data_IF_456652697407
#
_entry.id   IF_456652697407
#
_cell.length_a   1.000
_cell.length_b   1.000
_cell.length_c   1.000
_cell.angle_alpha   90.00
_cell.angle_beta   90.00
_cell.angle_gamma   90.00
#
_symmetry.space_group_name_H-M   'P 1'
#
loop_
_entity.id
_entity.type
_entity.pdbx_description
1 polymer ?
#
# COMPACT_ATOMS: atom_id res chain seq x y z
N UNK A 1 -6.80 -27.12 21.13
CA UNK A 1 -6.74 -25.69 22.00
C UNK A 1 -8.11 -25.47 21.57
N UNK A 2 -8.72 -24.62 22.82
CA UNK A 2 -10.30 -24.35 22.77
C UNK A 2 -10.32 -23.05 22.58
N UNK A 3 -11.31 -22.35 22.14
CA UNK A 3 -11.51 -20.92 22.09
C UNK A 3 -11.86 -20.24 23.56
N UNK A 4 -12.22 -19.42 23.91
CA UNK A 4 -12.34 -18.50 25.34
C UNK A 4 -14.07 -18.67 25.65
N UNK A 5 -14.58 -19.56 24.72
CA UNK A 5 -15.97 -20.22 25.42
C UNK A 5 -15.63 -21.67 25.93
N UNK A 6 -14.31 -22.16 25.88
CA UNK A 6 -14.32 -23.31 25.89
C UNK A 6 -14.69 -24.80 24.82
N UNK A 7 -15.57 -24.19 23.07
CA UNK A 7 -15.08 -24.79 22.36
C UNK A 7 -14.01 -25.45 22.00
N UNK A 8 -13.91 -26.62 21.14
CA UNK A 8 -12.85 -27.21 20.37
C UNK A 8 -12.87 -26.20 18.78
N UNK A 9 -11.69 -25.22 18.66
CA UNK A 9 -11.45 -24.54 17.80
C UNK A 9 -11.45 -25.42 16.61
N UNK A 10 -11.72 -24.28 15.53
CA UNK A 10 -11.81 -25.84 14.05
C UNK A 10 -10.30 -25.40 13.44
N UNK A 11 -10.02 -26.68 12.81
CA UNK A 11 -8.50 -27.08 12.17
C UNK A 11 -8.86 -25.70 11.31
N UNK A 12 -7.29 -25.04 11.06
CA UNK A 12 -6.86 -24.05 9.92
C UNK A 12 -7.37 -25.08 8.26
N UNK A 13 -7.01 -25.84 8.45
CA UNK A 13 -7.62 -26.91 7.16
C UNK A 13 -9.34 -26.51 6.91
N UNK A 14 -10.11 -26.38 7.70
CA UNK A 14 -11.43 -26.36 7.58
C UNK A 14 -11.70 -24.67 6.89
N UNK A 15 -10.73 -24.15 7.35
CA UNK A 15 -10.81 -22.43 6.74
C UNK A 15 -10.62 -22.53 5.41
N UNK A 16 -9.26 -23.47 5.03
CA UNK A 16 -8.93 -23.54 3.62
C UNK A 16 -10.09 -24.19 2.87
N UNK A 17 -10.84 -25.14 3.05
CA UNK A 17 -11.75 -25.81 2.76
C UNK A 17 -13.24 -24.83 2.51
N UNK A 18 -13.29 -24.21 3.13
CA UNK A 18 -14.55 -23.14 3.33
C UNK A 18 -14.17 -21.92 2.17
N UNK A 19 -12.73 -21.43 2.25
CA UNK A 19 -12.38 -20.58 1.21
C UNK A 19 -12.97 -20.72 0.18
N UNK A 20 -12.17 -22.24 -0.28
CA UNK A 20 -12.25 -22.78 -1.53
C UNK A 20 -13.53 -22.66 -2.03
N UNK A 21 -14.73 -23.57 -1.55
CA UNK A 21 -16.19 -23.56 -1.45
C UNK A 21 -16.71 -22.31 -1.53
N UNK A 22 -16.26 -21.13 -1.12
CA UNK A 22 -16.74 -19.96 -1.13
C UNK A 22 -16.31 -19.17 -2.76
N UNK A 23 -14.97 -19.60 -2.66
CA UNK A 23 -14.96 -18.94 -4.27
C UNK A 23 -15.14 -19.65 -5.73
N UNK A 24 -15.58 -20.95 -5.65
CA UNK A 24 -16.02 -21.61 -6.75
C UNK A 24 -17.32 -21.91 -6.87
N UNK A 25 -18.46 -21.08 -5.90
CA UNK A 25 -19.87 -21.14 -5.34
C UNK A 25 -19.93 -22.23 -5.46
N UNK A 26 -19.55 -23.54 -4.93
CA UNK A 26 -20.16 -25.14 -4.82
C UNK A 26 -18.81 -26.25 -4.55
N UNK A 27 -19.16 -27.54 -4.35
CA UNK A 27 -18.55 -29.08 -3.65
C UNK A 27 -17.67 -28.87 -5.35
N UNK A 28 -18.35 -28.64 -6.37
CA UNK A 28 -17.90 -29.00 -7.16
C UNK A 28 -16.42 -28.53 -8.10
N UNK A 29 -16.71 -27.61 -8.04
CA UNK A 29 -15.56 -26.31 -8.09
C UNK A 29 -14.51 -26.73 -6.92
N UNK A 30 -14.60 -26.99 -5.87
CA UNK A 30 -13.71 -26.63 -4.59
C UNK A 30 -13.41 -27.91 -4.76
N UNK A 31 -13.82 -29.24 -5.30
CA UNK A 31 -13.14 -30.32 -5.52
C UNK A 31 -12.07 -30.50 -6.08
N UNK A 32 -12.47 -30.07 -7.34
CA UNK A 32 -11.09 -29.73 -8.74
C UNK A 32 -9.71 -28.66 -7.99
N UNK A 33 -10.21 -27.75 -7.31
CA UNK A 33 -9.13 -26.61 -6.63
C UNK A 33 -8.31 -27.47 -5.59
N UNK A 34 -9.19 -28.16 -4.40
CA UNK A 34 -8.63 -28.73 -3.66
C UNK A 34 -7.90 -30.85 -3.69
N UNK A 35 -8.85 -31.24 -4.28
CA UNK A 35 -8.17 -32.37 -4.54
C UNK A 35 -9.44 -33.08 -3.20
N UNK A 36 -9.96 -32.62 -2.84
CA UNK A 36 -11.32 -32.85 -1.65
C UNK A 36 -12.28 -33.38 -2.57
N UNK A 37 -12.78 -34.52 -2.11
CA UNK A 37 -14.01 -35.04 -2.67
C UNK A 37 -14.84 -34.24 -2.10
N UNK A 38 -16.01 -34.34 -2.92
CA UNK A 38 -16.83 -33.51 -2.89
C UNK A 38 -18.32 -34.11 -0.94
N UNK A 39 -18.03 -35.12 -0.94
CA UNK A 39 -19.04 -35.84 0.28
C UNK A 39 -18.08 -35.41 1.21
N UNK A 40 -16.69 -35.48 1.12
CA UNK A 40 -15.50 -34.91 2.43
C UNK A 40 -15.94 -33.47 2.21
N UNK A 41 -16.02 -32.23 1.79
CA UNK A 41 -16.09 -31.19 1.59
C UNK A 41 -17.24 -30.75 1.95
N UNK A 42 -18.52 -31.64 2.12
CA UNK A 42 -20.05 -31.20 2.38
C UNK A 42 -19.69 -31.33 4.28
N UNK A 43 -19.37 -32.92 4.51
CA UNK A 43 -18.89 -33.14 5.52
C UNK A 43 -18.47 -32.24 6.34
N UNK A 44 -17.26 -31.63 6.15
CA UNK A 44 -16.34 -31.04 6.43
C UNK A 44 -16.52 -29.73 7.16
N UNK A 45 -17.62 -28.64 5.73
CA UNK A 45 -18.42 -27.50 6.23
C UNK A 45 -19.62 -27.49 7.21
N UNK A 46 -20.26 -29.01 6.90
CA UNK A 46 -21.20 -29.06 7.87
C UNK A 46 -20.77 -28.96 9.45
N UNK A 47 -19.22 -29.82 9.59
CA UNK A 47 -18.58 -29.92 10.95
C UNK A 47 -17.90 -28.40 11.42
N UNK A 48 -17.29 -27.67 10.86
CA UNK A 48 -17.11 -26.14 11.12
C UNK A 48 -18.46 -25.13 11.13
N UNK A 49 -19.31 -25.29 10.61
CA UNK A 49 -20.52 -24.38 10.92
C UNK A 49 -21.13 -25.29 12.17
N UNK A 50 -21.32 -25.88 12.78
CA UNK A 50 -21.70 -26.80 14.00
C UNK A 50 -20.64 -26.27 14.62
N UNK A 51 -19.04 -26.28 14.63
CA UNK A 51 -18.41 -25.91 15.54
C UNK A 51 -18.56 -24.20 16.09
N UNK A 52 -18.93 -23.51 15.10
CA UNK A 52 -19.02 -21.77 15.09
C UNK A 52 -20.06 -21.93 15.71
N UNK A 53 -20.60 -22.91 15.31
CA UNK A 53 -22.13 -22.20 15.90
C UNK A 53 -23.11 -21.55 15.13
N UNK A 54 -22.42 -21.36 13.73
CA UNK A 54 -23.26 -20.73 12.42
C UNK A 54 -23.53 -21.35 11.05
N UNK A 55 -24.53 -20.87 10.27
CA UNK A 55 -24.03 -21.43 9.01
C UNK A 55 -23.78 -20.33 8.37
N UNK A 56 -23.21 -20.89 7.37
CA UNK A 56 -22.12 -20.38 6.58
C UNK A 56 -22.35 -20.24 5.30
N UNK A 57 -23.47 -21.45 4.79
CA UNK A 57 -23.82 -21.45 3.42
C UNK A 57 -25.40 -21.93 3.10
N UNK A 58 -26.26 -21.29 2.44
CA UNK A 58 -27.24 -21.65 1.96
C UNK A 58 -27.03 -23.04 0.67
N UNK A 59 -28.05 -24.02 1.21
CA UNK A 59 -27.59 -24.94 0.12
C UNK A 59 -28.99 -25.26 -0.61
N UNK A 60 -28.74 -24.96 -2.23
CA UNK A 60 -30.31 -24.57 -3.23
C UNK A 60 -30.09 -25.21 -4.52
N UNK A 61 -30.63 -25.74 -5.23
CA UNK A 61 -30.47 -25.31 -6.33
C UNK A 61 -29.53 -24.96 -7.52
N UNK A 62 -28.90 -23.66 -6.75
CA UNK A 62 -27.85 -22.83 -7.57
C UNK A 62 -26.97 -23.18 -7.01
N UNK A 63 -26.02 -24.16 -6.03
CA UNK A 63 -25.36 -24.94 -5.27
C UNK A 63 -24.94 -24.13 -3.84
N UNK A 64 -23.89 -23.62 -3.63
CA UNK A 64 -23.65 -23.13 -2.20
C UNK A 64 -23.51 -21.61 -2.19
N UNK A 65 -24.33 -20.78 -1.68
CA UNK A 65 -24.49 -19.22 -1.39
C UNK A 65 -23.95 -19.06 -0.29
N UNK A 66 -23.33 -18.13 0.04
CA UNK A 66 -22.66 -17.74 1.53
C UNK A 66 -23.85 -16.76 2.25
N UNK A 67 -24.38 -17.17 3.32
CA UNK A 67 -25.21 -16.01 3.74
C UNK A 67 -24.65 -14.98 4.54
N UNK A 68 -25.05 -14.38 4.91
CA UNK A 68 -24.30 -13.12 6.31
C UNK A 68 -22.87 -13.20 6.84
N UNK A 69 -23.32 -14.39 7.69
CA UNK A 69 -22.04 -15.43 8.91
C UNK A 69 -21.45 -15.57 7.78
N UNK A 70 -21.72 -16.21 6.52
CA UNK A 70 -20.71 -17.02 5.60
C UNK A 70 -19.47 -15.45 5.22
N UNK A 71 -20.31 -14.49 4.38
CA UNK A 71 -19.82 -13.33 3.98
C UNK A 71 -18.54 -12.72 5.67
N UNK A 72 -19.11 -12.61 6.37
CA UNK A 72 -18.35 -11.84 7.43
C UNK A 72 -16.89 -13.18 8.01
N UNK A 73 -17.17 -14.48 7.73
CA UNK A 73 -16.02 -15.27 7.85
C UNK A 73 -15.18 -15.40 6.90
N UNK A 74 -15.75 -14.83 5.45
CA UNK A 74 -14.93 -14.55 3.91
C UNK A 74 -13.69 -13.93 4.68
N UNK A 75 -14.71 -12.40 4.93
CA UNK A 75 -13.83 -11.52 4.95
C UNK A 75 -12.21 -11.42 6.05
N UNK A 76 -12.92 -12.16 7.39
CA UNK A 76 -11.59 -12.42 8.35
C UNK A 76 -10.76 -13.77 7.54
N UNK A 77 -11.13 -14.67 6.96
CA UNK A 77 -10.96 -15.66 6.67
C UNK A 77 -9.76 -15.00 5.27
N UNK A 78 -9.82 -13.84 4.58
CA UNK A 78 -9.03 -13.75 3.75
C UNK A 78 -7.22 -13.48 4.14
N UNK A 79 -7.13 -13.16 5.70
CA UNK A 79 -5.58 -12.74 6.29
C UNK A 79 -5.25 -14.26 6.30
N UNK A 80 -6.11 -15.66 6.03
CA UNK A 80 -5.79 -16.83 6.23
C UNK A 80 -4.80 -17.02 4.77
N UNK A 81 -5.63 -16.71 3.96
CA UNK A 81 -5.13 -16.99 2.72
C UNK A 81 -4.17 -16.25 2.30
N UNK A 82 -4.04 -14.75 2.44
CA UNK A 82 -2.66 -13.91 2.64
C UNK A 82 -1.21 -14.80 3.07
N UNK A 83 -1.31 -15.18 4.26
CA UNK A 83 -0.46 -16.38 5.21
C UNK A 83 -0.19 -17.31 4.39
N UNK A 84 -1.06 -17.94 3.76
CA UNK A 84 -0.75 -19.65 3.40
C UNK A 84 -0.11 -19.44 1.97
N UNK A 85 -0.30 -17.96 0.96
CA UNK A 85 0.22 -17.47 0.07
C UNK A 85 1.56 -16.70 0.32
N UNK A 86 2.26 -16.42 1.19
CA UNK A 86 3.56 -15.90 2.05
C UNK A 86 4.19 -17.56 2.36
N UNK A 87 3.69 -18.70 2.76
CA UNK A 87 4.04 -19.97 2.94
C UNK A 87 4.63 -20.14 2.12
N UNK A 88 3.61 -20.62 0.81
CA UNK A 88 3.84 -20.76 -0.59
C UNK A 88 5.06 -20.33 -0.98
N UNK A 89 5.33 -18.96 -0.95
CA UNK A 89 6.49 -18.07 -1.68
C UNK A 89 7.60 -18.67 -1.14
N UNK A 90 7.79 -18.82 -0.02
CA UNK A 90 8.66 -19.48 1.21
C UNK A 90 9.44 -20.54 0.23
N UNK A 91 8.74 -22.12 -0.16
CA UNK A 91 9.12 -22.57 -0.77
C UNK A 91 9.53 -22.36 -2.09
N UNK A 92 8.96 -21.36 -2.74
CA UNK A 92 9.39 -20.81 -3.96
C UNK A 92 10.99 -20.17 -4.29
N UNK A 93 11.30 -19.90 -3.00
CA UNK A 93 12.96 -19.49 -2.84
C UNK A 93 13.98 -19.94 -3.56
N UNK A 94 14.14 -19.87 -5.01
CA UNK A 94 15.22 -19.80 -5.73
C UNK A 94 15.28 -18.15 -6.16
N UNK A 95 14.74 -17.21 -6.05
CA UNK A 95 14.76 -15.64 -5.86
C UNK A 95 15.06 -15.05 -4.45
N UNK A 96 15.87 -14.10 -4.93
CA UNK A 96 16.10 -13.04 -3.99
C UNK A 96 14.43 -12.17 -3.36
N UNK A 97 14.19 -12.22 -1.72
CA UNK A 97 13.03 -12.00 -1.27
C UNK A 97 12.63 -10.44 -1.76
N UNK A 98 11.49 -10.38 -2.21
CA UNK A 98 11.01 -9.48 -2.62
C UNK A 98 10.60 -8.15 -0.89
N UNK A 99 11.46 -7.21 -1.43
CA UNK A 99 10.90 -5.92 -0.46
C UNK A 99 9.74 -4.52 -0.64
N UNK A 100 8.98 -5.02 -0.06
CA UNK A 100 7.81 -3.78 -0.61
C UNK A 100 8.26 -2.56 -0.25
N UNK A 101 7.71 -1.70 -0.80
CA UNK A 101 8.54 -0.11 -0.25
C UNK A 101 7.17 0.89 -0.37
N UNK A 102 6.78 1.39 -0.04
CA UNK A 102 5.93 2.24 -0.24
C UNK A 102 5.60 3.85 0.23
N UNK A 103 5.42 4.54 -0.57
CA UNK A 103 5.80 6.22 -0.42
C UNK A 103 4.55 7.02 -1.46
N UNK A 104 4.08 8.22 -0.93
CA UNK A 104 3.80 8.98 -1.47
C UNK A 104 4.39 8.95 -3.30
N UNK A 105 3.33 9.15 -4.24
CA UNK A 105 3.83 9.03 -5.32
C UNK A 105 5.20 9.97 -6.00
N UNK A 106 5.37 11.30 -5.68
CA UNK A 106 6.64 11.85 -5.85
C UNK A 106 7.88 11.12 -5.44
N UNK A 107 7.48 10.48 -4.34
CA UNK A 107 8.80 9.96 -3.44
C UNK A 107 8.94 8.79 -4.08
N UNK A 108 8.20 8.10 -4.51
CA UNK A 108 8.31 6.30 -5.31
C UNK A 108 9.19 7.20 -6.58
N UNK A 109 8.31 7.93 -6.93
CA UNK A 109 9.03 8.41 -8.34
C UNK A 109 10.32 8.48 -8.53
N UNK A 110 10.84 9.39 -6.98
CA UNK A 110 12.81 9.97 -7.14
C UNK A 110 12.96 8.50 -6.72
N UNK A 111 12.49 7.51 -5.92
CA UNK A 111 13.18 6.13 -5.50
C UNK A 111 13.50 5.39 -7.06
N UNK A 112 12.65 5.18 -7.34
CA UNK A 112 12.39 4.63 -9.15
C UNK A 112 13.72 5.18 -10.20
N UNK A 113 13.61 6.46 -10.14
CA UNK A 113 14.60 6.98 -11.53
C UNK A 113 16.18 6.92 -10.53
N UNK A 114 15.93 6.70 -9.35
CA UNK A 114 17.56 6.84 -8.63
C UNK A 114 17.94 5.27 -8.11
N UNK A 115 16.97 4.48 -8.61
CA UNK A 115 17.37 2.71 -7.58
C UNK A 115 18.16 2.15 -8.35
N UNK A 116 19.35 2.35 -9.24
CA UNK A 116 20.31 1.92 -9.43
C UNK A 116 21.65 2.29 -8.90
N UNK A 117 21.54 3.56 -7.98
CA UNK A 117 22.60 4.03 -6.62
C UNK A 117 22.35 2.90 -5.50
N UNK A 118 21.16 1.90 -5.53
CA UNK A 118 21.02 1.29 -3.93
C UNK A 118 20.64 0.04 -4.41
N UNK A 119 20.59 -0.13 -5.70
CA UNK A 119 19.96 -1.70 -5.68
C UNK A 119 20.68 -2.01 -7.51
N UNK A 120 20.85 -3.40 -7.28
CA UNK A 120 21.21 -4.02 -8.62
C UNK A 120 20.65 -5.60 -8.66
N UNK A 121 20.73 -6.04 -9.58
CA UNK A 121 20.62 -7.49 -9.82
C UNK A 121 21.06 -8.60 -9.14
N UNK A 122 22.31 -8.36 -8.59
CA UNK A 122 22.98 -9.24 -7.62
C UNK A 122 22.76 -8.86 -6.35
N UNK A 123 21.58 -7.81 -5.96
CA UNK A 123 21.51 -7.60 -4.65
C UNK A 123 20.75 -8.85 -3.93
N UNK A 124 20.70 -8.96 -2.53
CA UNK A 124 19.94 -10.64 -1.64
C UNK A 124 18.44 -10.05 -1.82
N UNK A 125 18.07 -9.37 -2.76
CA UNK A 125 16.60 -8.36 -2.28
C UNK A 125 16.11 -8.31 -3.37
N UNK A 126 14.44 -8.00 -3.78
CA UNK A 126 14.32 -7.01 -4.84
C UNK A 126 13.22 -6.17 -4.34
N UNK A 127 13.61 -5.15 -4.93
CA UNK A 127 12.52 -4.08 -4.53
C UNK A 127 11.17 -4.19 -5.40
N UNK A 128 9.81 -4.07 -4.43
CA UNK A 128 8.65 -3.59 -5.14
C UNK A 128 8.51 -2.42 -5.00
N UNK A 129 8.34 -1.34 -5.53
CA UNK A 129 7.99 -0.10 -5.17
C UNK A 129 6.34 0.27 -5.30
N UNK A 130 5.47 0.85 -4.57
CA UNK A 130 4.18 0.97 -4.50
C UNK A 130 3.99 2.34 -4.02
N UNK A 131 3.60 3.37 -5.11
CA UNK A 131 2.87 4.71 -4.82
C UNK A 131 1.76 4.40 -4.15
N UNK A 132 1.31 4.95 -2.98
CA UNK A 132 0.56 5.15 -2.11
C UNK A 132 0.10 6.29 -1.48
N UNK A 133 -1.25 7.10 -1.61
CA UNK A 133 -1.04 8.80 -0.48
C UNK A 133 -1.99 8.07 0.78
N UNK A 134 -2.55 6.54 0.53
CA UNK A 134 -3.69 6.64 2.01
C UNK A 134 -2.27 5.44 3.09
N UNK A 135 -2.72 5.14 4.20
CA UNK A 135 -1.69 4.52 5.11
C UNK A 135 -1.74 3.50 4.96
N UNK A 136 -0.87 2.59 4.26
CA UNK A 136 -0.90 1.37 4.05
C UNK A 136 -0.38 0.71 5.10
N UNK A 137 -1.11 -0.48 6.21
CA UNK A 137 -0.45 -1.16 6.97
C UNK A 137 0.26 -1.97 6.92
N UNK A 138 1.22 -1.38 7.72
CA UNK A 138 2.34 -1.96 7.89
C UNK A 138 2.77 -3.27 8.80
N UNK A 139 1.88 -2.97 9.98
CA UNK A 139 1.54 -3.68 10.80
C UNK A 139 0.67 -5.20 10.21
N UNK A 140 0.68 -5.02 9.07
CA UNK A 140 -0.06 -6.04 8.42
C UNK A 140 0.76 -6.71 7.29
N UNK A 141 1.75 -5.89 7.35
CA UNK A 141 2.87 -7.03 6.20
C UNK A 141 2.11 -6.31 5.31
N UNK A 142 1.45 -5.82 4.56
CA UNK A 142 0.90 -5.24 3.31
C UNK A 142 2.30 -4.41 2.70
N UNK A 143 3.17 -3.73 3.29
CA UNK A 143 4.74 -2.94 3.19
C UNK A 143 5.22 -3.81 3.70
N UNK A 144 6.81 -3.83 4.02
CA UNK A 144 7.60 -3.80 4.40
C UNK A 144 8.60 -2.50 5.24
N UNK A 145 8.53 -1.70 3.82
CA UNK A 145 9.40 -0.15 4.28
C UNK A 145 7.99 0.62 3.80
N UNK A 146 7.56 1.28 4.63
CA UNK A 146 7.19 3.32 4.61
C UNK A 146 8.19 4.33 4.41
N UNK A 147 7.76 5.14 3.59
CA UNK A 147 8.34 6.51 3.30
C UNK A 147 7.07 7.31 3.68
N UNK A 148 7.34 8.07 4.91
CA UNK A 148 6.08 8.72 5.63
C UNK A 148 6.07 10.14 5.79
N UNK A 149 5.36 10.89 5.87
CA UNK A 149 5.40 12.57 6.28
C UNK A 149 4.87 12.93 7.91
N UNK A 150 5.14 11.93 8.62
CA UNK A 150 5.46 11.80 9.85
C UNK A 150 5.50 11.04 10.85
N UNK A 151 6.66 10.99 11.35
CA UNK A 151 6.83 10.19 12.98
C UNK A 151 5.73 8.82 13.43
N UNK A 152 6.30 7.69 13.17
CA UNK A 152 5.14 6.73 13.24
C UNK A 152 4.41 6.89 15.19
N UNK A 153 3.12 6.86 15.21
CA UNK A 153 2.77 6.91 16.46
C UNK A 153 2.72 5.75 17.20
N UNK A 154 2.75 4.56 16.71
CA UNK A 154 2.30 2.72 16.94
C UNK A 154 3.83 2.56 17.33
N UNK A 155 3.57 1.83 18.81
CA UNK A 155 4.39 1.31 19.51
C UNK A 155 5.63 -0.29 18.59
N UNK A 156 4.85 -0.70 17.60
CA UNK A 156 5.36 -1.71 16.95
C UNK A 156 5.94 -1.40 15.78
N UNK A 157 5.76 -0.22 15.35
CA UNK A 157 6.60 0.64 14.00
C UNK A 157 8.22 1.51 14.70
N UNK A 158 8.71 0.86 13.99
CA UNK A 158 10.13 1.63 14.36
C UNK A 158 10.34 2.93 13.19
N UNK A 159 10.95 3.87 13.44
CA UNK A 159 10.81 5.32 12.67
C UNK A 159 12.33 5.94 12.10
N UNK A 160 12.67 5.71 11.34
CA UNK A 160 13.86 7.00 11.48
C UNK A 160 13.85 8.22 10.35
N UNK A 161 14.16 9.25 10.97
CA UNK A 161 14.10 10.48 10.18
C UNK A 161 14.75 10.80 9.39
N UNK A 162 14.80 11.18 8.14
CA UNK A 162 14.98 11.86 7.29
C UNK A 162 15.12 13.65 7.28
N UNK A 163 15.44 13.87 6.13
CA UNK A 163 15.41 14.95 5.75
C UNK A 163 14.05 15.97 5.27
N UNK A 164 14.07 16.92 5.59
CA UNK A 164 13.02 18.01 5.77
C UNK A 164 12.76 18.10 4.19
N UNK A 165 11.03 17.93 3.75
CA UNK A 165 10.66 17.88 2.60
C UNK A 165 9.86 19.62 2.68
N UNK A 166 10.23 20.59 1.52
CA UNK A 166 9.43 21.54 1.13
C UNK A 166 9.10 21.78 0.01
N UNK A 167 7.73 22.44 -0.08
CA UNK A 167 6.81 22.51 -0.97
C UNK A 167 6.67 24.24 -1.88
N UNK A 168 6.73 24.12 -3.73
CA UNK A 168 6.07 25.21 -3.90
C UNK A 168 5.71 25.04 -4.71
N UNK A 169 4.89 26.44 -5.65
CA UNK A 169 3.79 25.95 -6.33
C UNK A 169 4.78 26.38 -8.06
N UNK A 170 4.40 25.39 -8.83
CA UNK A 170 4.98 25.14 -9.71
C UNK A 170 4.39 25.55 -11.24
N UNK A 171 4.75 25.65 -12.47
CA UNK A 171 3.83 26.36 -13.39
C UNK A 171 4.97 26.50 -14.84
N UNK A 172 4.05 26.25 -15.75
CA UNK A 172 4.97 26.18 -17.08
C UNK A 172 5.33 28.02 -17.24
N UNK A 173 4.78 28.83 -16.56
CA UNK A 173 5.55 30.48 -16.84
C UNK A 173 5.15 30.92 -15.62
N UNK A 174 5.31 32.38 -14.84
CA UNK A 174 5.00 32.78 -13.63
C UNK A 174 3.73 33.67 -14.30
N UNK A 175 3.18 33.38 -15.18
CA UNK A 175 1.87 34.59 -15.72
C UNK A 175 0.55 33.40 -15.42
N UNK A 176 1.02 31.87 -15.06
CA UNK A 176 -0.31 31.28 -15.06
C UNK A 176 -0.73 31.54 -14.02
N UNK A 177 -2.34 31.09 -13.98
CA UNK A 177 -3.56 31.54 -12.67
C UNK A 177 -3.81 30.38 -12.72
N UNK A 178 -5.00 29.97 -11.12
CA UNK A 178 -4.92 28.92 -11.24
C UNK A 178 -4.28 27.72 -10.84
N UNK A 179 -5.00 26.85 -10.20
CA UNK A 179 -4.39 25.62 -9.28
C UNK A 179 -4.86 24.26 -9.94
N UNK A 180 -3.86 23.44 -10.56
CA UNK A 180 -4.58 21.68 -10.84
C UNK A 180 -3.95 20.95 -9.70
N UNK A 181 -4.53 20.12 -9.30
CA UNK A 181 -4.68 18.95 -8.36
C UNK A 181 -5.51 17.86 -8.75
N UNK A 182 -5.42 17.27 -7.27
CA UNK A 182 -6.02 15.98 -7.35
C UNK A 182 -7.71 15.97 -7.66
N UNK A 183 -8.31 15.02 -8.03
CA UNK A 183 -9.60 14.89 -8.04
C UNK A 183 -9.99 14.55 -6.31
N UNK A 184 -11.63 15.42 -5.69
CA UNK A 184 -11.85 15.05 -4.24
C UNK A 184 -12.32 13.57 -3.74
N UNK A 185 -12.40 12.25 -4.86
CA UNK A 185 -12.53 11.20 -4.86
C UNK A 185 -11.69 10.24 -4.31
N UNK A 186 -10.04 10.92 -4.53
CA UNK A 186 -8.50 10.37 -4.48
C UNK A 186 -8.23 10.74 -2.93
N UNK A 187 -7.41 9.97 -2.44
CA UNK A 187 -7.28 10.13 -1.35
C UNK A 187 -5.80 11.41 -1.18
N UNK A 188 -6.42 12.45 -0.21
CA UNK A 188 -5.73 12.92 -0.43
C UNK A 188 -4.40 13.41 0.43
N UNK A 189 -3.52 14.47 0.22
CA UNK A 189 -2.31 14.60 0.31
C UNK A 189 -2.67 15.97 1.03
N UNK A 190 -1.48 15.89 2.07
CA UNK A 190 -1.05 17.52 2.57
C UNK A 190 -0.91 18.49 2.32
N UNK A 191 -1.07 18.42 1.12
CA UNK A 191 -0.26 19.84 -0.15
C UNK A 191 -1.91 20.16 -0.66
N UNK A 192 -2.79 19.32 -0.78
CA UNK A 192 -4.19 19.36 -1.85
C UNK A 192 -5.20 19.25 -0.41
N UNK A 193 -5.11 19.00 0.54
CA UNK A 193 -5.76 19.43 1.81
C UNK A 193 -5.76 20.89 1.61
N UNK A 194 -4.52 21.42 2.21
CA UNK A 194 -3.79 22.87 2.18
C UNK A 194 -4.21 23.85 1.07
N UNK A 195 -4.16 23.17 0.19
CA UNK A 195 -5.02 24.04 -1.48
C UNK A 195 -6.36 24.18 -1.48
N UNK A 196 -6.91 23.00 -0.89
CA UNK A 196 -8.61 23.30 -0.88
C UNK A 196 -9.42 24.25 0.24
N UNK A 197 -8.42 23.96 1.31
CA UNK A 197 -8.49 24.71 2.62
C UNK A 197 -8.55 26.35 2.34
N UNK A 198 -7.39 26.75 1.60
CA UNK A 198 -6.50 28.22 1.99
C UNK A 198 -6.74 28.62 0.22
N UNK A 199 -7.41 27.85 -0.69
CA UNK A 199 -7.49 28.75 -1.79
C UNK A 199 -8.46 27.81 -2.93
N UNK A 200 -9.87 27.35 -2.50
CA UNK A 200 -10.64 26.29 -3.00
C UNK A 200 -11.05 26.96 -4.21
N UNK A 201 -11.32 28.11 -4.48
CA UNK A 201 -12.11 29.18 -5.80
C UNK A 201 -11.18 29.24 -6.69
N UNK A 202 -9.83 28.90 -6.37
CA UNK A 202 -8.75 28.98 -7.26
C UNK A 202 -8.57 27.90 -8.00
N UNK A 203 -8.62 26.23 -7.87
CA UNK A 203 -8.83 25.14 -8.54
C UNK A 203 -9.67 25.25 -9.39
N UNK A 204 -8.89 25.28 -10.83
CA UNK A 204 -10.02 25.34 -11.99
C UNK A 204 -9.45 23.86 -12.76
N UNK A 205 -8.93 22.95 -12.45
CA UNK A 205 -8.52 21.81 -13.04
C UNK A 205 -8.30 20.94 -12.21
N UNK A 206 -8.75 19.26 -11.92
CA UNK A 206 -8.47 17.98 -11.18
C UNK A 206 -8.01 17.24 -12.14
N UNK A 207 -7.10 15.83 -11.86
CA UNK A 207 -6.63 14.83 -12.21
C UNK A 207 -6.85 13.61 -11.72
N UNK A 208 -6.56 12.40 -11.68
CA UNK A 208 -6.55 11.44 -11.16
C UNK A 208 -5.53 10.90 -9.92
N UNK A 209 -4.46 11.41 -10.60
CA UNK A 209 -2.82 11.45 -9.85
C UNK A 209 -2.15 12.38 -10.05
N UNK A 210 -1.43 12.49 -9.56
CA UNK A 210 -0.53 13.66 -9.47
C UNK A 210 0.67 14.05 -10.35
N UNK A 211 1.31 12.65 -11.30
CA UNK A 211 1.44 13.24 -12.26
C UNK A 211 0.63 13.79 -13.74
N UNK A 212 -0.46 13.43 -13.59
CA UNK A 212 -1.32 14.07 -14.72
C UNK A 212 -1.66 15.16 -14.28
N UNK A 213 -1.87 15.94 -13.08
CA UNK A 213 -1.87 17.12 -12.58
C UNK A 213 -0.66 17.66 -12.85
N UNK A 214 0.73 17.22 -12.61
CA UNK A 214 1.77 18.13 -12.87
C UNK A 214 1.65 18.07 -14.81
N UNK A 215 1.36 16.97 -15.31
CA UNK A 215 1.61 17.06 -16.77
C UNK A 215 0.51 18.58 -17.03
N UNK A 216 -0.67 18.69 -17.09
CA UNK A 216 -1.63 20.08 -16.80
C UNK A 216 -0.57 21.37 -16.58
N UNK A 217 0.11 21.02 -15.46
CA UNK A 217 0.82 22.42 -15.22
C UNK A 217 2.02 22.76 -16.13
N UNK A 218 2.13 21.71 -17.12
CA UNK A 218 3.32 21.45 -17.97
C UNK A 218 2.41 22.32 -19.49
N UNK A 219 1.43 21.77 -19.07
CA UNK A 219 0.56 22.79 -20.83
C UNK A 219 0.51 23.79 -20.23
N UNK A 220 0.82 24.55 -19.08
CA UNK A 220 0.24 26.23 -18.99
C UNK A 220 -1.91 25.90 -18.34
N UNK A 221 -2.43 24.68 -18.07
CA UNK A 221 -3.24 24.69 -17.44
C UNK A 221 -3.67 25.93 -16.12
N UNK A 222 -2.52 25.16 -15.68
CA UNK A 222 -2.84 25.81 -14.46
C UNK A 222 -1.43 25.58 -13.37
N UNK A 223 -1.24 26.36 -12.22
CA UNK A 223 -0.14 26.22 -11.08
C UNK A 223 0.05 24.12 -10.31
N UNK A 224 0.38 23.66 -10.45
CA UNK A 224 0.74 22.65 -9.14
C UNK A 224 1.69 22.96 -7.91
N UNK A 225 1.40 22.54 -7.02
CA UNK A 225 2.14 22.39 -5.26
C UNK A 225 2.84 21.02 -5.69
N UNK A 226 4.12 21.27 -6.02
CA UNK A 226 4.72 20.19 -5.72
C UNK A 226 5.90 20.22 -4.84
N UNK A 227 6.82 18.86 -3.81
CA UNK A 227 7.55 18.83 -3.34
C UNK A 227 8.75 19.07 -3.98
N UNK A 228 9.62 20.30 -3.39
CA UNK A 228 10.74 20.91 -4.22
C UNK A 228 11.46 20.43 -5.12
N UNK A 229 12.16 18.69 -4.77
CA UNK A 229 13.17 17.77 -5.19
C UNK A 229 12.24 17.70 -6.28
N UNK A 230 10.76 17.11 -6.11
CA UNK A 230 10.13 16.66 -7.29
C UNK A 230 9.76 17.94 -8.69
N UNK A 231 9.41 19.10 -8.36
CA UNK A 231 8.83 20.17 -9.21
C UNK A 231 10.21 20.16 -9.70
N UNK A 232 11.83 20.39 -9.06
CA UNK A 232 12.28 20.65 -10.40
C UNK A 232 13.19 19.65 -11.35
N UNK A 233 12.53 18.52 -11.07
CA UNK A 233 13.09 17.36 -12.19
C UNK A 233 11.76 17.26 -13.21
N UNK A 234 10.50 18.18 -13.00
CA UNK A 234 9.75 18.21 -13.96
C UNK A 234 10.09 18.70 -15.56
N UNK A 235 10.30 18.60 -16.30
CA UNK A 235 10.89 19.20 -17.66
C UNK A 235 9.38 20.40 -17.84
N UNK A 236 9.79 21.59 -18.37
CA UNK A 236 8.53 22.11 -18.84
C UNK A 236 7.90 22.98 -17.48
N UNK A 237 8.40 23.01 -16.04
CA UNK A 237 7.84 23.53 -15.42
C UNK A 237 9.02 24.27 -14.42
N UNK A 238 8.73 26.38 -13.69
CA UNK A 238 9.64 26.48 -13.15
C UNK A 238 8.94 26.72 -11.62
N UNK A 239 9.82 27.15 -10.53
CA UNK A 239 9.05 27.39 -9.13
C UNK A 239 8.69 29.13 -9.41
N UNK A 240 7.51 29.34 -9.43
CA UNK A 240 7.02 30.26 -9.18
C UNK A 240 5.84 31.08 -7.90
N UNK A 241 6.48 30.60 -6.83
CA UNK A 241 6.83 30.76 -5.40
C UNK A 241 7.76 30.84 -4.65
N UNK A 242 7.80 31.34 -3.50
CA UNK A 242 8.47 31.14 -2.46
C UNK A 242 8.10 29.37 -1.80
N UNK A 243 8.97 28.85 -1.14
CA UNK A 243 8.70 27.92 -0.40
C UNK A 243 7.10 27.71 0.59
N UNK A 244 6.36 26.82 0.73
CA UNK A 244 5.10 27.35 1.50
C UNK A 244 5.46 26.54 2.94
N UNK A 245 5.83 27.58 4.13
CA UNK A 245 6.39 26.90 5.35
C UNK A 245 4.81 26.09 6.12
N UNK A 246 3.89 26.01 5.63
CA UNK A 246 2.97 25.50 6.03
C UNK A 246 2.78 24.24 5.81
N UNK A 247 3.29 23.21 4.98
CA UNK A 247 3.51 21.95 3.78
C UNK A 247 4.82 21.62 4.27
N UNK A 248 5.98 22.43 4.84
CA UNK A 248 7.09 21.78 5.56
C UNK A 248 7.05 20.76 6.29
N UNK A 249 7.08 19.64 6.21
CA UNK A 249 7.38 18.18 7.23
C UNK A 249 8.39 17.54 7.11
N UNK A 250 8.79 16.89 8.29
CA UNK A 250 9.89 15.54 7.92
C UNK A 250 9.63 14.48 7.49
N UNK A 251 10.35 14.04 6.61
CA UNK A 251 10.24 12.89 6.07
C UNK A 251 10.80 11.85 6.98
N UNK A 252 10.46 10.21 6.94
CA UNK A 252 10.74 9.43 8.07
C UNK A 252 10.24 7.96 7.06
N UNK A 253 11.51 7.54 7.08
CA UNK A 253 11.34 5.74 6.88
C UNK A 253 10.82 5.27 8.16
N UNK A 254 10.16 4.52 7.75
CA UNK A 254 9.23 3.61 9.01
C UNK A 254 8.94 1.91 8.01
N UNK A 255 9.54 1.11 9.53
CA UNK A 255 9.09 -0.18 9.08
C UNK A 255 8.67 -1.17 10.42
N UNK A 256 8.31 -2.49 10.22
CA UNK A 256 7.67 -2.67 11.67
C UNK A 256 9.28 -2.95 12.82
N UNK A 257 9.09 -3.24 14.18
CA UNK A 257 10.12 -3.00 14.91
C UNK A 257 11.18 -4.42 14.58
N UNK A 258 10.37 -5.37 14.34
CA UNK A 258 11.08 -6.96 14.00
C UNK A 258 11.82 -6.69 12.95
N UNK A 259 10.84 -5.99 11.77
CA UNK A 259 11.42 -6.71 10.49
C UNK A 259 12.86 -5.56 10.06
N UNK A 260 13.22 -4.41 11.15
CA UNK A 260 14.24 -4.17 10.54
C UNK A 260 15.46 -4.90 11.06
N UNK A 261 15.56 -6.01 11.38
CA UNK A 261 16.57 -6.71 11.71
C UNK A 261 16.70 -7.62 10.45
N UNK A 262 15.88 -8.11 9.33
CA UNK A 262 16.00 -8.79 8.60
C UNK A 262 16.49 -8.18 7.91
N UNK A 263 17.63 -8.92 7.10
CA UNK A 263 19.01 -8.73 6.38
C UNK A 263 18.78 -7.90 5.01
N UNK A 264 17.33 -8.72 4.50
CA UNK A 264 16.71 -7.77 2.93
C UNK A 264 16.11 -6.65 3.77
N UNK A 265 15.40 -6.11 4.33
CA UNK A 265 14.64 -5.34 5.19
C UNK A 265 15.74 -4.14 5.30
N UNK A 266 16.73 -4.48 6.14
CA UNK A 266 17.90 -3.85 6.74
C UNK A 266 18.65 -3.08 5.46
N UNK A 267 19.29 -4.01 4.69
CA UNK A 267 19.90 -3.94 3.77
C UNK A 267 18.98 -2.46 2.73
N UNK A 268 17.78 -2.80 2.33
CA UNK A 268 16.91 -1.47 1.77
C UNK A 268 16.71 -0.49 2.48
N UNK A 269 16.47 -0.52 3.68
CA UNK A 269 16.27 0.86 4.63
C UNK A 269 17.44 1.82 5.03
N UNK A 270 18.89 0.96 4.70
CA UNK A 270 20.35 1.50 4.59
C UNK A 270 20.43 2.29 3.10
N UNK A 271 20.08 1.65 2.01
CA UNK A 271 20.28 2.31 1.02
C UNK A 271 19.33 3.06 0.62
N UNK A 272 17.71 3.12 0.84
CA UNK A 272 17.22 4.22 1.09
C UNK A 272 17.64 5.55 1.97
N UNK A 273 17.78 5.09 3.19
CA UNK A 273 17.98 6.22 4.22
C UNK A 273 19.21 7.02 3.44
N UNK A 274 20.49 6.47 2.47
CA UNK A 274 21.27 7.18 1.69
C UNK A 274 20.98 8.09 0.92
N UNK A 275 19.89 7.40 0.08
CA UNK A 275 19.40 8.05 -1.33
C UNK A 275 18.69 9.52 -1.14
N UNK A 276 17.69 9.09 -0.03
CA UNK A 276 16.86 10.09 0.47
C UNK A 276 17.47 11.03 1.18
N UNK A 277 18.23 10.96 2.06
CA UNK A 277 18.79 12.05 2.68
C UNK A 277 20.18 12.52 1.55
N UNK A 278 20.66 12.06 0.35
CA UNK A 278 21.30 12.44 -0.44
C UNK A 278 21.34 14.04 -0.58
N UNK A 279 22.32 15.14 -0.70
CA UNK A 279 22.50 16.21 -1.14
C UNK A 279 21.68 16.77 -2.57
N UNK A 280 22.53 15.83 -3.35
CA UNK A 280 21.47 16.15 -4.70
C UNK A 280 20.16 15.97 -4.89
N UNK A 281 19.41 15.65 -3.97
CA UNK A 281 18.02 15.51 -3.69
C UNK A 281 17.35 16.57 -3.77
N UNK A 282 18.07 18.14 -3.18
CA UNK A 282 17.84 19.00 -2.33
C UNK A 282 18.75 20.26 -2.79
N UNK A 283 19.94 19.57 -4.13
CA UNK A 283 20.73 20.62 -4.79
C UNK A 283 19.40 21.86 -5.69
N UNK A 284 19.65 23.03 -6.18
CA UNK A 284 19.10 23.86 -6.33
C UNK A 284 19.82 23.82 -7.99
#
# INVERSE_FOLDING_TARGET
>A
MKDALGRGMPKLDDYYLFLAVADAGGLSGAEKATGTSQPTLSRRMGELERTLGKRLFERGPRGYTLTSEGRALLQEAEALREAATRLCRFQLRDTAPEVRITAGGWTTRYVARHLSKIWTPDCAWRPALMASNSNVDIARREADIGIRNRRPDQSWLAGRKLSPITYAEYAAGPEVAGYVTLHHDMPTTPSERWLRSTLPNEIIATASDARSAADMAVAGIGRAILPTFAGRDVAGLMQVSPEIAALTHDEWLVCHHDARHDPPVRAALDGLAELLTAPERFAA
#
